data_IF_896667285732
#
_entry.id   IF_896667285732
#
_cell.length_a   1.000
_cell.length_b   1.000
_cell.length_c   1.000
_cell.angle_alpha   90.00
_cell.angle_beta   90.00
_cell.angle_gamma   90.00
#
_symmetry.space_group_name_H-M   'P 1'
#
loop_
_entity.id
_entity.type
_entity.pdbx_description
1 polymer ?
#
# COMPACT_ATOMS: atom_id res chain seq x y z
N UNK A 1 -20.18 18.91 13.45
CA UNK A 1 -18.22 17.92 13.20
C UNK A 1 -18.34 16.84 14.13
N UNK A 2 -19.06 17.06 15.32
CA UNK A 2 -18.79 15.47 16.09
C UNK A 2 -19.43 14.50 15.53
N UNK A 3 -21.04 15.03 14.93
CA UNK A 3 -21.74 13.68 14.57
C UNK A 3 -21.07 13.47 13.25
N UNK A 4 -20.15 14.11 12.44
CA UNK A 4 -19.60 14.13 11.20
C UNK A 4 -18.33 12.85 11.11
N UNK A 5 -17.57 12.80 12.61
CA UNK A 5 -16.71 12.23 12.81
C UNK A 5 -17.35 10.95 13.22
N UNK A 6 -18.51 10.66 13.78
CA UNK A 6 -18.82 9.38 14.44
C UNK A 6 -19.28 8.70 13.08
N UNK A 7 -19.96 9.68 11.93
CA UNK A 7 -19.93 9.33 10.92
C UNK A 7 -18.76 8.53 9.98
N UNK A 8 -18.10 8.50 10.07
CA UNK A 8 -16.64 8.39 9.87
C UNK A 8 -16.21 7.30 10.44
N UNK A 9 -16.57 6.49 11.63
CA UNK A 9 -16.22 5.99 12.29
C UNK A 9 -15.46 5.85 13.60
N UNK A 10 -16.05 7.24 13.93
CA UNK A 10 -15.37 7.53 15.54
C UNK A 10 -14.23 8.22 15.34
N UNK A 11 -13.35 7.86 15.04
CA UNK A 11 -11.62 8.08 14.96
C UNK A 11 -11.19 8.52 13.16
N UNK A 12 -10.55 8.82 12.67
CA UNK A 12 -10.08 9.81 11.08
C UNK A 12 -8.71 10.04 11.44
N UNK A 13 -8.42 10.16 10.03
CA UNK A 13 -6.93 10.36 9.80
C UNK A 13 -6.85 12.21 9.35
N UNK A 14 -5.83 12.49 10.47
CA UNK A 14 -6.37 13.99 10.43
C UNK A 14 -6.54 14.79 9.00
N UNK A 15 -5.80 14.02 8.55
CA UNK A 15 -5.65 14.74 7.03
C UNK A 15 -6.70 14.49 6.33
N UNK A 16 -7.88 13.14 6.32
CA UNK A 16 -9.05 13.22 5.60
C UNK A 16 -9.83 13.83 6.13
N UNK A 17 -9.53 14.28 7.55
CA UNK A 17 -10.90 14.90 8.70
C UNK A 17 -10.71 16.45 7.36
N UNK A 18 -9.59 17.40 7.49
CA UNK A 18 -9.03 18.14 7.25
C UNK A 18 -9.52 18.33 5.42
N UNK A 19 -9.52 17.70 5.00
CA UNK A 19 -9.67 17.19 3.74
C UNK A 19 -10.86 17.42 2.88
N UNK A 20 -11.67 16.85 4.33
CA UNK A 20 -13.03 17.32 4.04
C UNK A 20 -14.09 18.51 4.61
N UNK A 21 -13.55 18.81 5.67
CA UNK A 21 -13.75 20.16 5.82
C UNK A 21 -13.69 21.38 5.40
N UNK A 22 -12.09 21.75 4.87
CA UNK A 22 -11.68 22.72 4.38
C UNK A 22 -11.32 22.29 2.55
N UNK A 23 -11.60 23.52 1.96
CA UNK A 23 -11.39 22.86 0.48
C UNK A 23 -9.60 23.84 0.50
N UNK A 24 -9.37 25.04 1.34
CA UNK A 24 -7.97 25.32 1.03
C UNK A 24 -7.44 25.23 2.27
N UNK A 25 -5.86 25.31 2.15
CA UNK A 25 -5.16 25.75 3.51
C UNK A 25 -5.82 26.62 4.49
N UNK A 26 -5.89 27.74 4.13
CA UNK A 26 -6.69 28.34 5.46
C UNK A 26 -7.46 28.10 5.71
N UNK A 27 -8.70 27.21 5.58
CA UNK A 27 -9.76 27.17 5.95
C UNK A 27 -9.43 25.63 6.77
N UNK A 28 -8.49 24.94 6.34
CA UNK A 28 -8.02 23.74 7.09
C UNK A 28 -7.69 23.43 8.57
N UNK A 29 -6.57 25.23 8.51
CA UNK A 29 -5.92 25.73 9.61
C UNK A 29 -6.88 26.21 10.62
N UNK A 30 -8.10 26.77 10.00
CA UNK A 30 -9.28 27.28 10.95
C UNK A 30 -10.20 25.99 11.65
N UNK A 31 -10.18 25.19 10.85
CA UNK A 31 -10.60 23.74 11.69
C UNK A 31 -9.81 23.12 12.43
N UNK A 32 -8.87 23.30 12.32
CA UNK A 32 -7.48 22.31 13.14
C UNK A 32 -8.07 23.19 14.37
N UNK A 33 -7.83 24.55 14.19
CA UNK A 33 -7.88 25.46 15.52
C UNK A 33 -8.87 25.24 16.26
N UNK A 34 -10.57 24.94 15.51
CA UNK A 34 -11.63 24.83 16.12
C UNK A 34 -11.89 23.63 16.87
N UNK A 35 -10.99 22.49 16.26
CA UNK A 35 -11.00 20.95 17.02
C UNK A 35 -10.02 21.09 17.97
N UNK A 36 -9.05 21.43 18.12
CA UNK A 36 -7.78 21.92 19.01
C UNK A 36 -8.35 22.52 20.05
N UNK A 37 -9.39 23.35 20.27
CA UNK A 37 -9.69 24.21 21.51
C UNK A 37 -11.13 23.27 22.10
N UNK A 38 -11.68 22.70 21.60
CA UNK A 38 -12.94 22.09 21.56
C UNK A 38 -12.71 20.63 22.70
N UNK A 39 -13.08 20.62 23.53
CA UNK A 39 -12.94 19.76 24.10
C UNK A 39 -13.37 18.12 23.99
N UNK A 40 -14.65 18.27 22.92
CA UNK A 40 -15.18 16.84 22.34
C UNK A 40 -14.62 16.53 21.20
N UNK A 41 -13.14 16.67 21.10
CA UNK A 41 -12.24 16.21 19.86
C UNK A 41 -11.25 16.12 20.67
N UNK A 42 -10.32 15.31 20.85
CA UNK A 42 -9.15 14.23 20.87
C UNK A 42 -8.16 14.38 19.79
N UNK A 43 -7.37 14.89 19.81
CA UNK A 43 -6.19 14.74 18.77
C UNK A 43 -5.11 13.53 19.38
N UNK A 44 -4.62 12.71 17.95
CA UNK A 44 -3.71 11.70 18.97
C UNK A 44 -2.45 11.92 17.98
N UNK A 45 -1.17 12.62 17.96
CA UNK A 45 0.04 13.08 17.62
C UNK A 45 0.50 11.73 16.14
N UNK A 46 1.16 11.92 15.44
CA UNK A 46 1.70 11.03 14.43
C UNK A 46 2.60 10.60 15.66
N UNK A 47 2.85 8.77 15.00
CA UNK A 47 3.94 7.82 15.94
C UNK A 47 4.82 7.35 14.44
N UNK A 48 5.30 5.81 14.82
CA UNK A 48 6.04 5.25 14.01
C UNK A 48 4.96 4.24 13.16
N UNK A 49 3.91 4.14 14.34
CA UNK A 49 3.23 3.16 13.79
C UNK A 49 1.86 3.62 13.42
N UNK A 50 1.39 4.94 13.51
CA UNK A 50 -0.11 5.41 13.12
C UNK A 50 0.05 6.61 12.75
N UNK A 51 -0.75 7.53 11.60
CA UNK A 51 -1.35 9.08 11.26
C UNK A 51 -1.99 9.58 12.24
N UNK A 52 -1.35 10.74 12.17
CA UNK A 52 -1.90 11.61 13.06
C UNK A 52 -3.94 11.76 13.19
N UNK A 53 -4.42 11.87 13.89
CA UNK A 53 -5.78 11.35 14.15
C UNK A 53 -6.80 12.17 14.64
N UNK A 54 -7.50 12.16 14.30
CA UNK A 54 -8.90 12.66 15.99
C UNK A 54 -9.99 11.86 16.03
N UNK A 55 -10.18 12.17 17.56
CA UNK A 55 -11.26 10.93 17.62
C UNK A 55 -12.55 11.48 18.60
N UNK A 56 -13.48 11.30 18.90
CA UNK A 56 -14.36 11.51 19.40
C UNK A 56 -15.09 10.42 20.85
N UNK A 57 -14.08 9.41 20.27
CA UNK A 57 -14.30 8.21 21.66
C UNK A 57 -13.33 7.60 21.58
N UNK A 58 -13.28 7.84 22.87
CA UNK A 58 -11.53 7.20 23.55
C UNK A 58 -11.96 5.39 23.50
N UNK A 59 -12.56 4.82 24.16
CA UNK A 59 -12.64 3.69 23.98
C UNK A 59 -13.11 3.06 22.77
N UNK A 60 -13.47 3.82 21.85
CA UNK A 60 -13.80 2.93 20.16
C UNK A 60 -12.22 3.19 19.67
N UNK A 61 -11.80 4.19 20.11
CA UNK A 61 -10.28 4.68 19.08
C UNK A 61 -9.23 3.06 19.58
N UNK A 62 -9.69 3.23 20.95
CA UNK A 62 -8.11 2.15 21.15
C UNK A 62 -8.77 0.72 21.62
N UNK A 63 -9.66 0.31 20.83
CA UNK A 63 -10.26 -0.64 20.53
C UNK A 63 -9.61 -1.06 18.91
N UNK A 64 -9.52 -0.03 18.29
CA UNK A 64 -9.49 0.14 17.23
C UNK A 64 -8.04 0.40 16.97
N UNK A 65 -6.74 0.87 17.60
CA UNK A 65 -5.95 0.86 17.47
C UNK A 65 -5.07 -0.31 18.12
N UNK A 66 -5.84 -1.27 18.81
CA UNK A 66 -5.53 -2.66 19.26
C UNK A 66 -5.99 -3.51 18.37
N UNK A 67 -6.54 -3.25 17.33
CA UNK A 67 -7.42 -4.09 16.46
C UNK A 67 -6.60 -4.02 15.07
N UNK A 68 -5.90 -2.62 14.79
CA UNK A 68 -5.09 -3.06 13.72
C UNK A 68 -3.61 -3.57 14.27
N UNK A 69 -2.90 -3.01 15.14
CA UNK A 69 -1.65 -3.82 15.60
C UNK A 69 -1.86 -5.71 15.77
N UNK A 70 -3.13 -6.27 16.04
CA UNK A 70 -2.85 -7.74 15.59
C UNK A 70 -2.93 -7.92 14.17
N UNK A 71 -3.93 -6.70 13.71
CA UNK A 71 -3.99 -7.35 11.82
C UNK A 71 -2.61 -7.68 11.45
N UNK A 72 -1.93 -6.37 11.76
CA UNK A 72 -0.50 -6.52 10.90
C UNK A 72 0.41 -7.59 11.54
N UNK A 73 0.07 -7.44 12.71
CA UNK A 73 0.67 -9.11 13.30
C UNK A 73 0.59 -10.46 13.23
N UNK A 74 -0.71 -10.51 11.97
CA UNK A 74 -0.84 -11.55 11.65
C UNK A 74 -0.40 -11.81 10.01
N UNK A 75 -0.23 -10.43 9.83
CA UNK A 75 0.00 -10.58 8.46
C UNK A 75 1.67 -11.11 8.28
N UNK A 76 2.21 -11.55 7.59
CA UNK A 76 3.64 -12.36 7.22
C UNK A 76 4.31 -11.49 6.58
N UNK A 77 5.57 -11.61 6.31
CA UNK A 77 6.49 -10.56 6.37
C UNK A 77 6.22 -9.98 4.39
N UNK A 78 5.86 -10.88 3.93
CA UNK A 78 5.38 -10.63 2.46
C UNK A 78 4.01 -10.90 1.85
N UNK A 79 3.75 -11.32 2.89
CA UNK A 79 1.85 -11.66 2.40
C UNK A 79 1.45 -11.04 1.77
N UNK A 80 0.81 -11.66 0.36
CA UNK A 80 -0.24 -10.57 -0.24
C UNK A 80 -1.52 -11.09 -0.17
N UNK A 81 -2.39 -10.24 -0.12
CA UNK A 81 -4.07 -10.97 -0.12
C UNK A 81 -4.94 -9.85 -0.45
N UNK A 82 -6.13 -10.36 -0.66
CA UNK A 82 -6.88 -9.80 -1.44
C UNK A 82 -7.44 -9.08 -0.16
N UNK A 83 -8.34 -7.44 -0.87
CA UNK A 83 -9.25 -6.87 0.19
C UNK A 83 -10.08 -7.19 0.59
N UNK A 84 -10.67 -8.52 -0.02
CA UNK A 84 -11.62 -9.21 0.81
C UNK A 84 -11.39 -9.89 2.53
N UNK A 85 -10.19 -10.87 1.92
CA UNK A 85 -9.53 -11.38 2.94
C UNK A 85 -8.99 -10.60 3.64
N UNK A 86 -8.31 -9.21 3.58
CA UNK A 86 -8.01 -8.30 4.73
C UNK A 86 -9.02 -8.17 5.27
N UNK A 87 -9.99 -7.74 4.94
CA UNK A 87 -11.66 -7.00 5.53
C UNK A 87 -12.32 -8.27 6.62
N UNK A 88 -11.95 -9.30 6.22
CA UNK A 88 -12.68 -9.85 6.81
C UNK A 88 -11.87 -10.40 8.09
N UNK A 89 -10.24 -10.81 8.04
CA UNK A 89 -9.21 -10.86 9.14
C UNK A 89 -9.67 -9.07 10.29
N UNK A 90 -10.25 -8.25 9.50
CA UNK A 90 -10.09 -7.21 10.20
C UNK A 90 -11.19 -7.03 11.06
N UNK A 91 -12.21 -7.67 10.93
CA UNK A 91 -13.53 -7.58 11.28
C UNK A 91 -13.64 -8.70 12.42
N UNK A 92 -12.68 -10.14 12.31
CA UNK A 92 -12.26 -10.65 13.55
C UNK A 92 -11.61 -9.90 14.68
N UNK A 93 -10.75 -8.91 14.37
CA UNK A 93 -10.18 -8.35 15.46
C UNK A 93 -11.21 -7.35 16.13
N UNK A 94 -12.29 -7.21 15.92
CA UNK A 94 -13.14 -5.44 15.96
C UNK A 94 -14.69 -6.13 16.51
N UNK A 95 -14.43 -7.33 17.29
CA UNK A 95 -15.37 -7.67 18.19
C UNK A 95 -15.93 -6.81 19.38
N UNK A 96 -14.82 -5.77 20.05
CA UNK A 96 -15.71 -4.96 20.77
C UNK A 96 -16.13 -3.72 20.49
N UNK A 97 -15.98 -3.57 18.97
CA UNK A 97 -16.09 -2.65 18.26
C UNK A 97 -17.89 -2.61 17.97
N UNK A 98 -18.26 -1.21 18.04
CA UNK A 98 -19.92 -1.22 17.83
C UNK A 98 -20.13 -1.73 16.38
N UNK A 99 -20.53 -2.62 16.28
CA UNK A 99 -21.33 -3.26 14.47
C UNK A 99 -22.36 -1.65 13.91
N UNK A 100 -22.36 -0.63 14.67
CA UNK A 100 -22.72 0.61 13.92
C UNK A 100 -21.80 0.99 13.15
N UNK A 101 -20.41 1.09 13.21
CA UNK A 101 -19.42 1.58 12.58
C UNK A 101 -19.24 0.62 11.66
N UNK A 102 -19.05 -0.74 11.35
CA UNK A 102 -18.58 -1.64 10.84
C UNK A 102 -19.44 -1.80 9.18
N UNK A 103 -19.10 -0.93 8.43
CA UNK A 103 -19.08 -1.01 6.92
C UNK A 103 -18.06 -0.84 5.87
N UNK A 104 -17.83 -1.20 4.81
CA UNK A 104 -17.00 -1.48 4.18
C UNK A 104 -15.78 -0.07 4.11
N UNK A 105 -16.86 1.36 3.91
CA UNK A 105 -16.53 2.48 4.04
C UNK A 105 -15.20 2.66 5.35
N UNK A 106 -15.75 2.67 6.14
CA UNK A 106 -15.45 3.11 7.43
C UNK A 106 -14.08 2.04 7.66
N UNK A 107 -14.80 0.75 7.15
CA UNK A 107 -13.29 -0.27 7.84
C UNK A 107 -12.11 0.17 7.43
N UNK A 108 -11.95 0.79 5.60
CA UNK A 108 -10.75 1.10 5.17
C UNK A 108 -10.28 2.53 4.81
N UNK A 109 -11.14 3.05 5.90
CA UNK A 109 -10.58 4.42 6.77
C UNK A 109 -9.86 3.92 7.71
N UNK A 110 -10.47 3.26 8.58
CA UNK A 110 -9.27 2.41 9.85
C UNK A 110 -8.15 1.77 9.56
N UNK A 111 -8.15 0.92 8.58
CA UNK A 111 -7.03 0.74 7.83
C UNK A 111 -6.06 1.93 7.30
N UNK A 112 -6.25 2.82 7.41
CA UNK A 112 -5.29 3.82 6.51
C UNK A 112 -5.00 4.72 7.95
N UNK A 113 -5.47 4.52 9.16
CA UNK A 113 -4.75 4.98 10.28
C UNK A 113 -3.32 4.19 10.42
N UNK A 114 -3.01 2.89 10.35
CA UNK A 114 -1.58 2.39 9.92
C UNK A 114 -0.91 2.75 8.94
N UNK A 115 0.32 2.92 9.52
CA UNK A 115 1.45 3.02 8.47
C UNK A 115 2.20 1.75 8.24
N UNK A 116 2.05 0.56 8.42
CA UNK A 116 2.45 -0.55 8.30
C UNK A 116 1.01 -1.91 7.86
N UNK A 117 0.34 -1.17 6.97
CA UNK A 117 -0.82 -1.96 6.11
C UNK A 117 -0.91 -0.99 5.46
N UNK A 118 -1.06 -1.83 4.03
CA UNK A 118 -1.60 -0.66 2.83
C UNK A 118 -1.55 -1.39 1.31
N UNK A 119 -1.98 -1.05 1.06
CA UNK A 119 -2.42 -1.43 -0.72
C UNK A 119 -1.17 -1.15 -1.59
N UNK A 120 -1.37 -1.75 -2.91
CA UNK A 120 -0.61 -1.64 -4.09
C UNK A 120 -1.93 -1.46 -5.07
N UNK A 121 -1.61 -0.54 -6.18
CA UNK A 121 -2.24 -0.32 -7.21
C UNK A 121 -3.23 -1.39 -7.73
N UNK A 122 -3.01 -3.34 -7.75
CA UNK A 122 -3.72 -3.96 -8.11
C UNK A 122 -4.48 -4.40 -6.84
N UNK A 123 -5.21 -3.39 -5.82
CA UNK A 123 -5.95 -3.50 -4.89
C UNK A 123 -5.82 -4.94 -3.59
N UNK A 124 -4.31 -5.23 -3.89
CA UNK A 124 -3.70 -6.20 -2.99
C UNK A 124 -2.65 -5.13 -1.52
N UNK A 125 -3.25 -6.50 -0.65
CA UNK A 125 -3.11 -6.16 1.01
C UNK A 125 -1.71 -6.66 1.44
N UNK A 126 -1.13 -6.02 2.52
CA UNK A 126 -0.23 -6.99 2.74
C UNK A 126 0.62 -5.55 4.31
N UNK A 127 1.61 -5.72 4.59
CA UNK A 127 2.55 -5.03 5.18
C UNK A 127 3.09 -4.01 4.35
N UNK A 128 3.18 -2.81 4.43
CA UNK A 128 3.67 -1.54 4.05
C UNK A 128 5.60 -2.13 3.32
N UNK A 129 5.99 -2.42 4.10
CA UNK A 129 7.43 -2.95 3.83
C UNK A 129 7.49 -4.22 2.75
N UNK A 130 6.70 -4.88 2.81
CA UNK A 130 6.74 -5.98 1.80
C UNK A 130 6.79 -5.29 -0.19
N UNK A 131 7.79 -5.59 -0.61
CA UNK A 131 8.09 -5.38 -2.09
C UNK A 131 6.74 -5.31 -2.94
N UNK A 132 5.71 -6.27 -2.93
CA UNK A 132 4.62 -6.25 -3.30
C UNK A 132 4.02 -4.71 -3.18
N UNK A 133 4.00 -4.62 -1.86
CA UNK A 133 2.64 -3.09 -1.71
C UNK A 133 3.45 -1.77 -1.88
N UNK A 134 5.29 -2.05 -1.83
CA UNK A 134 5.79 -0.58 -1.45
C UNK A 134 6.22 -0.04 -2.79
N UNK A 135 5.06 0.75 -3.30
CA UNK A 135 5.21 0.65 -5.15
C UNK A 135 6.10 2.52 -5.00
N UNK A 136 7.12 2.44 -5.76
CA UNK A 136 7.91 4.22 -5.70
C UNK A 136 7.78 4.25 -6.96
N UNK A 137 8.29 3.17 -8.05
CA UNK A 137 8.76 3.64 -9.29
C UNK A 137 8.52 2.79 -10.12
N UNK A 138 8.91 2.76 -11.53
CA UNK A 138 8.99 1.72 -13.21
C UNK A 138 9.27 0.62 -12.31
N UNK A 139 10.23 0.22 -11.79
CA UNK A 139 11.03 -1.19 -11.50
C UNK A 139 9.63 -1.97 -10.56
N UNK A 140 9.34 -1.18 -9.38
CA UNK A 140 8.60 -1.65 -8.87
C UNK A 140 7.01 -2.35 -9.49
N UNK A 141 6.27 -1.15 -10.40
CA UNK A 141 5.23 -1.57 -11.32
C UNK A 141 6.12 -2.57 -12.34
N UNK A 142 7.10 -2.44 -12.27
CA UNK A 142 7.70 -4.27 -13.40
C UNK A 142 7.57 -5.13 -12.64
N UNK A 143 7.67 -4.91 -11.63
CA UNK A 143 8.00 -6.10 -10.33
C UNK A 143 6.27 -6.52 -10.43
N UNK A 144 5.67 -5.94 -10.08
CA UNK A 144 3.82 -6.04 -9.82
C UNK A 144 3.53 -6.75 -11.69
N UNK A 145 3.92 -6.63 -12.48
CA UNK A 145 3.20 -6.66 -13.77
C UNK A 145 3.89 -8.11 -14.19
N UNK A 146 4.73 -8.22 -13.99
CA UNK A 146 5.60 -9.62 -14.30
C UNK A 146 5.02 -10.74 -13.28
N UNK A 147 4.86 -10.55 -12.09
CA UNK A 147 4.36 -11.16 -10.82
C UNK A 147 2.83 -11.64 -11.45
N UNK A 148 2.32 -10.61 -11.42
CA UNK A 148 0.80 -11.10 -11.90
C UNK A 148 0.48 -11.85 -13.35
N UNK A 149 2.07 -11.41 -14.10
CA UNK A 149 1.55 -12.53 -15.31
C UNK A 149 2.08 -13.63 -14.83
N UNK A 150 2.56 -13.65 -14.27
CA UNK A 150 3.10 -15.12 -13.36
C UNK A 150 4.36 -16.10 -14.14
N UNK A 151 4.80 -15.58 -15.56
CA UNK A 151 5.91 -16.08 -16.56
C UNK A 151 6.53 -15.39 -16.63
N UNK A 152 8.13 -15.56 -17.50
CA UNK A 152 9.17 -14.54 -18.10
C UNK A 152 8.62 -14.10 -19.20
N UNK A 153 8.73 -12.50 -18.95
CA UNK A 153 8.50 -11.57 -19.89
C UNK A 153 9.21 -11.05 -20.85
N UNK A 154 8.92 -10.42 -21.97
CA UNK A 154 9.99 -9.37 -22.77
C UNK A 154 9.89 -8.12 -22.13
N UNK A 155 11.24 -7.54 -21.69
CA UNK A 155 11.13 -6.43 -21.73
C UNK A 155 9.73 -5.21 -22.16
N UNK A 156 10.03 -5.51 -23.31
CA UNK A 156 8.98 -4.49 -24.56
C UNK A 156 7.66 -4.83 -23.86
N UNK A 157 6.92 -6.39 -23.43
CA UNK A 157 5.68 -6.29 -22.72
C UNK A 157 5.45 -5.83 -21.82
N UNK A 158 6.74 -6.31 -20.69
CA UNK A 158 7.03 -5.24 -19.54
C UNK A 158 6.41 -3.59 -19.63
N UNK A 159 6.82 -2.95 -20.50
CA UNK A 159 6.65 -1.67 -20.37
C UNK A 159 4.85 -1.20 -21.22
N UNK A 160 4.52 -2.12 -21.76
CA UNK A 160 3.24 -2.19 -22.49
C UNK A 160 2.15 -2.30 -21.15
N UNK A 161 2.63 -3.88 -20.72
CA UNK A 161 1.38 -4.11 -19.26
C UNK A 161 1.71 -2.79 -17.82
N UNK A 162 2.73 -2.30 -17.89
CA UNK A 162 2.63 -0.79 -16.86
C UNK A 162 1.47 -0.63 -17.26
N UNK A 163 1.72 0.51 -18.56
CA UNK A 163 1.00 1.12 -19.10
C UNK A 163 -0.65 0.82 -19.22
N UNK A 164 -1.31 -0.34 -19.50
CA UNK A 164 -2.57 -1.34 -19.32
C UNK A 164 -3.25 -1.20 -18.25
N UNK A 165 -2.27 -1.97 -16.88
CA UNK A 165 -2.49 -2.29 -15.46
C UNK A 165 -2.51 -0.93 -15.06
N UNK A 166 -1.55 -0.06 -14.99
CA UNK A 166 -1.49 1.12 -14.20
C UNK A 166 -1.58 2.60 -14.87
N UNK A 167 -2.34 2.42 -15.93
CA UNK A 167 -2.64 3.62 -16.51
C UNK A 167 -1.37 4.76 -16.42
N UNK A 168 0.33 4.64 -16.00
CA UNK A 168 1.17 4.97 -16.55
C UNK A 168 1.95 4.63 -17.72
N UNK A 169 2.66 6.00 -18.08
CA UNK A 169 3.52 5.80 -19.14
C UNK A 169 4.69 5.29 -18.69
N UNK A 170 5.34 4.27 -19.16
CA UNK A 170 6.71 3.38 -19.21
C UNK A 170 7.27 3.34 -20.49
N UNK A 171 8.49 3.94 -20.65
CA UNK A 171 9.09 4.01 -22.06
C UNK A 171 9.94 2.65 -21.73
N UNK A 172 10.06 1.85 -22.41
CA UNK A 172 10.46 0.92 -23.16
C UNK A 172 11.80 1.22 -22.63
N UNK A 173 12.92 1.73 -23.57
CA UNK A 173 14.32 2.24 -22.65
C UNK A 173 14.63 2.37 -20.85
N UNK A 174 13.73 2.51 -20.33
CA UNK A 174 13.60 2.78 -19.14
C UNK A 174 13.32 1.93 -18.45
N UNK A 175 12.28 0.84 -18.67
CA UNK A 175 11.47 0.22 -18.47
C UNK A 175 13.01 -1.28 -18.41
N UNK A 176 13.53 -1.12 -19.40
CA UNK A 176 14.55 -2.07 -19.92
C UNK A 176 15.83 -2.04 -18.82
N UNK A 177 16.11 -0.71 -18.40
CA UNK A 177 16.93 -0.70 -17.70
C UNK A 177 17.02 -0.73 -16.25
N UNK A 178 15.60 -0.41 -15.55
CA UNK A 178 15.39 -0.68 -14.34
C UNK A 178 15.51 -2.45 -13.87
N UNK A 179 15.26 -2.80 -14.88
CA UNK A 179 15.11 -4.10 -15.34
C UNK A 179 16.05 -5.13 -14.89
N UNK A 180 17.21 -4.39 -15.58
CA UNK A 180 18.60 -4.61 -15.03
C UNK A 180 19.46 -4.60 -14.30
N UNK A 181 18.92 -3.30 -13.30
CA UNK A 181 19.35 -3.03 -11.96
C UNK A 181 18.81 -3.53 -11.11
N UNK A 182 17.69 -3.72 -11.14
CA UNK A 182 16.88 -4.40 -10.05
C UNK A 182 17.36 -6.36 -9.72
N UNK A 183 18.01 -6.01 -8.44
CA UNK A 183 18.06 -7.62 -8.46
C UNK A 183 16.80 -8.85 -8.40
N UNK A 184 15.62 -7.87 -8.75
CA UNK A 184 14.69 -9.03 -7.94
C UNK A 184 14.06 -9.33 -9.56
N UNK A 185 15.16 -8.86 -10.86
CA UNK A 185 14.63 -9.65 -11.84
C UNK A 185 15.80 -10.20 -12.61
N UNK A 186 16.06 -11.42 -13.16
CA UNK A 186 16.99 -12.38 -13.47
C UNK A 186 16.41 -12.44 -15.48
N UNK A 187 17.53 -12.21 -16.23
CA UNK A 187 17.71 -12.29 -17.68
C UNK A 187 17.51 -13.93 -17.46
N UNK A 188 16.65 -14.49 -18.44
CA UNK A 188 16.18 -16.00 -18.90
C UNK A 188 15.96 -16.07 -20.17
N UNK A 189 16.04 -14.87 -20.79
CA UNK A 189 16.34 -15.06 -22.69
C UNK A 189 16.46 -14.24 -23.21
N UNK A 190 16.41 -13.88 -24.30
CA UNK A 190 17.16 -12.80 -25.25
C UNK A 190 16.13 -11.99 -24.84
N UNK A 191 16.00 -10.81 -24.28
CA UNK A 191 15.27 -9.52 -23.60
C UNK A 191 14.16 -10.15 -22.50
N UNK A 192 14.37 -11.13 -21.88
CA UNK A 192 13.10 -12.18 -21.32
C UNK A 192 13.70 -12.29 -20.10
N UNK A 193 12.91 -11.61 -18.88
CA UNK A 193 12.95 -11.38 -17.46
C UNK A 193 11.90 -12.00 -16.78
N UNK A 194 13.02 -12.90 -15.75
CA UNK A 194 11.86 -13.39 -14.90
C UNK A 194 11.94 -12.86 -13.38
N UNK A 195 11.26 -13.03 -12.53
CA UNK A 195 11.57 -12.63 -11.22
C UNK A 195 12.76 -14.04 -10.50
N UNK A 196 13.25 -13.29 -9.63
CA UNK A 196 14.31 -13.98 -9.14
C UNK A 196 13.64 -15.21 -7.93
N UNK A 197 12.84 -14.72 -7.13
CA UNK A 197 12.49 -15.44 -6.62
C UNK A 197 11.63 -16.59 -7.08
N UNK A 198 11.25 -16.53 -8.78
CA UNK A 198 10.79 -18.14 -9.25
C UNK A 198 11.60 -18.94 -9.38
N UNK A 199 13.00 -18.84 -8.87
CA UNK A 199 13.74 -20.19 -8.89
C UNK A 199 14.92 -20.08 -10.70
N UNK A 200 14.50 -19.41 -11.38
CA UNK A 200 15.14 -19.19 -12.52
C UNK A 200 16.37 -18.77 -12.59
N UNK A 201 17.68 -19.26 -13.22
CA UNK A 201 18.95 -19.26 -13.40
C UNK A 201 19.29 -18.46 -14.44
N UNK A 202 19.91 -17.86 -14.22
CA UNK A 202 20.19 -16.76 -15.95
C UNK A 202 20.32 -17.50 -16.94
N UNK A 203 19.95 -16.67 -17.28
CA UNK A 203 20.06 -17.98 -18.58
C UNK A 203 21.16 -17.85 -19.27
N UNK A 204 21.51 -18.44 -19.40
CA UNK A 204 22.60 -18.24 -20.27
C UNK A 204 23.03 -17.44 -21.57
N UNK A 205 22.37 -16.87 -21.66
CA UNK A 205 22.71 -15.84 -22.16
C UNK A 205 23.86 -14.81 -22.01
N UNK A 206 23.47 -14.87 -20.98
CA UNK A 206 24.69 -14.39 -20.35
C UNK A 206 26.20 -14.98 -20.12
N UNK A 207 26.40 -16.20 -20.47
CA UNK A 207 27.15 -17.16 -20.48
C UNK A 207 28.04 -16.88 -22.08
N UNK A 208 26.99 -16.52 -22.97
CA UNK A 208 27.12 -16.42 -24.60
C UNK A 208 28.07 -14.54 -24.34
N UNK A 209 27.53 -13.77 -23.76
CA UNK A 209 27.79 -12.59 -23.71
C UNK A 209 29.74 -12.62 -23.12
N UNK A 210 29.76 -13.04 -22.36
CA UNK A 210 31.76 -13.34 -21.77
C UNK A 210 32.31 -14.04 -22.28
N UNK A 211 32.04 -15.02 -23.48
CA UNK A 211 32.67 -15.73 -24.27
C UNK A 211 32.90 -14.32 -25.76
N UNK A 212 32.22 -13.54 -25.74
CA UNK A 212 32.70 -13.13 -26.59
C UNK A 212 33.61 -11.53 -26.94
N UNK A 213 34.20 -11.72 -25.06
CA UNK A 213 35.12 -10.95 -24.74
C UNK A 213 36.42 -11.63 -24.58
N UNK A 214 37.21 -12.35 -25.81
CA UNK A 214 38.38 -12.52 -25.71
C UNK A 214 38.87 -12.48 -27.36
N UNK A 215 39.28 -11.32 -27.48
CA UNK A 215 39.99 -11.29 -28.75
C UNK A 215 40.82 -9.99 -28.80
#
# INVERSE_FOLDING_TARGET
IAKYIHSLGAIVPEDTLLSALGKDEKSRNRFRFFLMVNSAFFRERETNDFLARWHVDHTTAKHIHNALTRLYSSLSDNEVITEGDLLDRFLDELKEVNDAYKNEEVLKRWLTLSKHIGSNPLAEWGRTSAPAIRIKGVRDYAYLAVKRHGEPMHFSEVAKTIGALFSKKAHVATTHNELIKDPRFVLVGRGLYALTEWGYKXXXXSARLSRTRVR
#
